data_IF_135682918769
#
_entry.id   IF_135682918769
#
_cell.length_a   1.000
_cell.length_b   1.000
_cell.length_c   1.000
_cell.angle_alpha   90.00
_cell.angle_beta   90.00
_cell.angle_gamma   90.00
#
_symmetry.space_group_name_H-M   'P 1'
#
loop_
_entity.id
_entity.type
_entity.pdbx_description
1 polymer ?
#
# COMPACT_ATOMS: atom_id res chain seq x y z
N UNK A 1 1.38 19.96 -62.80
CA UNK A 1 0.02 21.06 -62.66
C UNK A 1 -0.98 19.90 -62.81
N UNK A 2 -2.28 20.02 -62.71
CA UNK A 2 -3.60 20.86 -62.03
C UNK A 2 -3.81 19.39 -60.70
N UNK A 3 -3.51 20.41 -59.43
CA UNK A 3 -4.48 21.21 -58.37
C UNK A 3 -6.28 20.70 -58.41
N UNK A 4 -6.35 20.35 -57.10
CA UNK A 4 -7.51 20.41 -56.42
C UNK A 4 -8.89 19.63 -56.80
N UNK A 5 -9.84 19.32 -56.02
CA UNK A 5 -11.21 20.17 -54.92
C UNK A 5 -11.00 19.30 -53.52
N UNK A 6 -11.41 19.48 -52.82
CA UNK A 6 -11.79 18.89 -51.25
C UNK A 6 -13.53 18.80 -51.64
N UNK A 7 -13.65 18.40 -50.11
CA UNK A 7 -15.00 18.38 -49.23
C UNK A 7 -16.08 17.66 -49.77
N UNK A 8 -16.84 16.81 -49.49
CA UNK A 8 -18.22 16.79 -48.65
C UNK A 8 -18.46 15.46 -48.18
N UNK A 9 -18.13 15.89 -46.19
CA UNK A 9 -19.00 15.49 -45.50
C UNK A 9 -20.02 14.77 -44.81
N UNK A 10 -19.41 14.35 -43.75
CA UNK A 10 -20.81 13.65 -42.59
C UNK A 10 -21.23 12.50 -42.71
N UNK A 11 -20.50 11.56 -42.51
CA UNK A 11 -21.61 10.39 -41.39
C UNK A 11 -21.00 10.06 -40.04
N UNK A 12 -21.98 10.77 -39.12
CA UNK A 12 -21.91 10.24 -37.80
C UNK A 12 -21.38 8.84 -37.33
N UNK A 13 -21.00 8.55 -36.32
CA UNK A 13 -20.82 7.75 -35.25
C UNK A 13 -20.02 8.15 -33.75
N UNK A 14 -21.06 8.80 -33.10
CA UNK A 14 -21.15 9.31 -31.87
C UNK A 14 -21.07 8.03 -31.33
N UNK A 15 -19.56 7.29 -30.75
CA UNK A 15 -19.51 6.08 -29.47
C UNK A 15 -18.59 5.88 -28.84
N UNK A 16 -17.95 6.77 -28.87
CA UNK A 16 -16.95 6.65 -27.49
C UNK A 16 -17.18 7.53 -26.16
N UNK A 17 -18.22 7.37 -25.58
CA UNK A 17 -18.45 7.52 -23.87
C UNK A 17 -18.85 6.90 -22.95
N UNK A 18 -17.69 5.75 -22.45
CA UNK A 18 -18.13 4.64 -21.57
C UNK A 18 -17.16 4.56 -20.92
N UNK A 19 -16.00 4.56 -20.97
CA UNK A 19 -14.23 3.94 -20.44
C UNK A 19 -13.94 4.89 -19.53
N UNK A 20 -14.31 5.55 -18.29
CA UNK A 20 -13.41 5.85 -17.66
C UNK A 20 -14.34 6.32 -15.79
N UNK A 21 -14.58 4.62 -15.48
CA UNK A 21 -14.97 4.70 -13.76
C UNK A 21 -14.13 3.31 -13.39
N UNK A 22 -12.94 2.82 -13.84
CA UNK A 22 -11.70 1.93 -13.63
C UNK A 22 -10.87 2.45 -12.54
N UNK A 23 -10.74 3.74 -12.09
CA UNK A 23 -9.41 4.42 -11.31
C UNK A 23 -9.92 4.03 -9.68
N UNK A 24 -10.91 3.94 -9.17
CA UNK A 24 -11.01 3.70 -7.93
C UNK A 24 -11.62 2.04 -7.09
N UNK A 25 -11.26 1.14 -7.97
CA UNK A 25 -11.48 -0.13 -6.87
C UNK A 25 -9.87 -0.93 -7.05
N UNK A 26 -9.06 -0.13 -7.37
CA UNK A 26 -7.71 -0.92 -7.40
C UNK A 26 -7.04 -0.68 -5.76
N UNK A 27 -7.55 -0.19 -4.71
CA UNK A 27 -7.11 -0.46 -3.74
C UNK A 27 -6.95 -2.18 -3.11
N UNK A 28 -5.89 -2.36 -3.92
CA UNK A 28 -5.40 -3.85 -3.33
C UNK A 28 -4.81 -3.88 -1.87
N UNK A 29 -6.03 -4.42 -0.63
CA UNK A 29 -5.85 -4.29 0.47
C UNK A 29 -4.67 -4.88 0.49
N UNK A 30 -3.48 -4.43 0.74
CA UNK A 30 -1.95 -4.34 1.13
C UNK A 30 -2.22 -5.38 2.26
N UNK A 31 -1.46 -6.86 2.20
CA UNK A 31 -1.37 -7.31 3.03
C UNK A 31 -0.90 -6.70 4.18
N UNK A 32 -1.41 -7.18 5.68
CA UNK A 32 -1.06 -6.13 7.41
C UNK A 32 0.08 -6.68 6.94
N UNK A 33 0.71 -7.67 6.88
CA UNK A 33 2.40 -8.04 7.15
C UNK A 33 3.22 -7.04 6.25
N UNK A 34 2.65 -7.00 4.74
CA UNK A 34 3.47 -6.51 3.38
C UNK A 34 3.38 -4.89 3.96
N UNK A 35 2.69 -4.09 4.35
CA UNK A 35 2.64 -2.98 4.50
C UNK A 35 3.29 -2.53 6.16
N UNK A 36 2.99 -3.32 7.07
CA UNK A 36 4.10 -3.87 8.44
C UNK A 36 5.58 -3.63 7.94
N UNK A 37 5.95 -4.81 7.29
CA UNK A 37 7.40 -4.93 6.74
C UNK A 37 7.87 -3.65 6.07
N UNK A 38 7.14 -3.30 5.19
CA UNK A 38 7.43 -1.65 4.31
C UNK A 38 7.76 -1.10 5.99
N UNK A 39 6.66 -0.70 6.70
CA UNK A 39 7.13 0.09 7.88
C UNK A 39 8.21 -0.24 8.60
N UNK A 40 8.43 -1.57 8.70
CA UNK A 40 9.94 -1.55 9.58
C UNK A 40 11.05 -1.01 8.73
N UNK A 41 10.75 -0.88 7.00
CA UNK A 41 12.18 -0.81 6.29
C UNK A 41 12.63 1.11 6.57
N UNK A 42 11.28 1.52 6.52
CA UNK A 42 11.28 3.20 6.72
C UNK A 42 12.15 3.37 7.96
N UNK A 43 11.79 2.65 9.22
CA UNK A 43 12.35 2.91 9.97
C UNK A 43 14.53 2.30 10.46
N UNK A 44 14.58 2.19 8.92
CA UNK A 44 16.03 1.45 8.93
C UNK A 44 16.46 2.22 8.08
N UNK A 45 16.14 3.06 7.54
CA UNK A 45 16.61 4.39 6.46
C UNK A 45 16.99 5.74 6.74
N UNK A 46 17.35 6.50 6.68
CA UNK A 46 18.08 7.91 7.03
C UNK A 46 16.55 9.20 6.86
N UNK A 47 16.07 8.67 5.53
CA UNK A 47 15.27 9.49 4.73
C UNK A 47 13.92 9.03 4.19
N UNK A 48 12.96 8.23 5.03
CA UNK A 48 11.66 7.35 5.23
C UNK A 48 11.28 8.43 3.85
N UNK A 49 11.07 8.93 3.54
CA UNK A 49 10.32 10.06 2.46
C UNK A 49 11.00 9.45 1.24
N UNK A 50 12.18 8.92 1.45
CA UNK A 50 12.99 8.63 -0.42
C UNK A 50 12.75 7.37 -0.57
N UNK A 51 11.84 6.64 0.00
CA UNK A 51 12.08 5.15 -0.31
C UNK A 51 10.55 4.47 -1.16
N UNK A 52 11.51 3.82 -2.31
CA UNK A 52 10.71 4.08 -3.63
C UNK A 52 10.87 2.36 -3.69
N UNK A 53 9.40 1.59 -3.41
CA UNK A 53 9.15 0.56 -3.86
C UNK A 53 9.59 -0.17 -5.47
N UNK A 54 10.01 -1.20 -5.26
CA UNK A 54 10.40 -1.70 -6.69
C UNK A 54 10.05 -3.04 -6.58
N UNK A 55 9.38 -3.85 -5.48
CA UNK A 55 8.71 -4.90 -5.94
C UNK A 55 8.75 -5.46 -4.31
N UNK A 56 7.87 -6.66 -4.84
CA UNK A 56 7.11 -7.04 -3.62
C UNK A 56 6.38 -8.42 -3.70
N UNK A 57 7.39 -9.93 -2.95
CA UNK A 57 7.14 -11.38 -3.35
C UNK A 57 6.65 -11.70 -1.80
N UNK A 58 5.43 -12.21 -1.61
CA UNK A 58 5.25 -13.27 0.00
C UNK A 58 5.30 -14.41 -0.77
N UNK A 59 5.68 -15.10 0.19
CA UNK A 59 6.52 -16.59 0.59
C UNK A 59 5.76 -17.51 1.51
N UNK A 60 4.48 -17.57 1.77
CA UNK A 60 3.95 -18.81 3.04
C UNK A 60 4.77 -20.37 2.42
N UNK A 61 5.20 -20.85 3.38
CA UNK A 61 5.70 -22.21 4.00
C UNK A 61 4.89 -22.63 4.66
N UNK A 62 3.59 -23.05 4.92
CA UNK A 62 3.11 -23.57 5.58
C UNK A 62 3.26 -23.24 6.92
N UNK A 63 3.79 -24.29 7.70
CA UNK A 63 4.23 -24.59 9.01
C UNK A 63 5.18 -23.99 9.47
N UNK A 64 6.27 -23.72 8.45
CA UNK A 64 7.53 -23.16 8.38
C UNK A 64 7.17 -21.37 8.18
N UNK A 65 6.66 -21.29 8.40
CA UNK A 65 6.43 -19.58 8.58
C UNK A 65 6.00 -19.02 7.04
N UNK A 66 6.08 -17.45 6.83
CA UNK A 66 5.80 -16.48 5.73
C UNK A 66 7.25 -16.04 5.42
N UNK A 67 7.44 -15.31 4.50
CA UNK A 67 8.48 -14.81 4.18
C UNK A 67 8.02 -13.68 3.10
N UNK A 68 8.51 -12.23 3.96
CA UNK A 68 8.11 -11.59 2.93
C UNK A 68 9.46 -10.44 2.11
N UNK A 69 9.21 -10.45 1.45
CA UNK A 69 10.29 -10.11 0.17
C UNK A 69 9.94 -8.52 0.00
N UNK A 70 10.71 -7.80 -0.06
CA UNK A 70 10.79 -6.25 -0.64
C UNK A 70 11.90 -5.66 -0.84
N UNK A 71 11.56 -5.33 -2.52
CA UNK A 71 12.71 -4.60 -3.27
C UNK A 71 12.65 -3.45 -3.23
N UNK A 72 13.59 -2.39 -2.55
CA UNK A 72 13.62 -0.63 -2.80
C UNK A 72 14.60 0.13 -3.16
N UNK A 73 14.40 1.12 -3.53
CA UNK A 73 15.56 2.22 -3.52
C UNK A 73 15.61 3.13 -2.08
N UNK A 74 16.96 3.92 -1.80
CA UNK A 74 16.42 4.52 -0.51
C UNK A 74 17.67 5.40 -0.56
N UNK A 75 17.78 6.39 0.23
CA UNK A 75 18.73 7.57 0.50
C UNK A 75 19.30 8.42 -0.89
N UNK A 76 18.39 8.45 -1.59
CA UNK A 76 19.04 8.89 -3.52
C UNK A 76 20.07 8.19 -4.04
N UNK A 77 20.20 7.27 -3.31
CA UNK A 77 21.42 6.38 -4.24
C UNK A 77 20.89 5.56 -5.73
N UNK A 78 19.86 5.68 -5.54
CA UNK A 78 19.19 4.68 -7.39
C UNK A 78 19.98 3.05 -6.96
N UNK A 79 20.31 2.82 -5.88
CA UNK A 79 21.08 1.37 -5.74
C UNK A 79 19.17 0.90 -5.56
N UNK A 80 19.37 -0.14 -6.47
CA UNK A 80 18.41 -1.92 -5.65
C UNK A 80 18.96 -1.84 -4.34
N UNK A 81 17.75 -2.37 -3.21
CA UNK A 81 18.34 -3.15 -1.89
C UNK A 81 17.16 -3.38 -1.49
N UNK A 82 17.41 -4.83 -0.90
CA UNK A 82 16.34 -5.93 -0.30
C UNK A 82 15.95 -6.12 1.40
N UNK A 83 15.08 -6.34 1.77
CA UNK A 83 14.53 -6.23 2.93
C UNK A 83 13.85 -7.50 2.53
N UNK A 84 13.81 -8.77 3.94
CA UNK A 84 12.99 -9.95 3.91
C UNK A 84 12.50 -9.72 5.34
N UNK A 85 11.23 -9.89 5.58
CA UNK A 85 10.86 -9.88 7.45
C UNK A 85 9.93 -11.52 7.06
N UNK A 86 10.56 -12.23 8.14
CA UNK A 86 10.04 -13.67 8.56
C UNK A 86 9.05 -13.44 9.73
N UNK A 87 7.84 -14.55 9.37
CA UNK A 87 7.09 -14.30 9.88
C UNK A 87 6.14 -15.78 10.66
N UNK A 88 6.52 -16.52 11.76
CA UNK A 88 5.59 -17.08 12.40
C UNK A 88 4.49 -17.55 11.77
N UNK A 89 4.14 -18.87 11.56
CA UNK A 89 2.83 -19.47 11.55
C UNK A 89 2.43 -19.21 12.91
N UNK A 90 0.59 -19.13 13.21
CA UNK A 90 0.58 -18.59 14.47
C UNK A 90 -1.13 -18.96 14.45
N UNK A 91 -1.80 -19.91 13.68
CA UNK A 91 -2.91 -19.90 13.03
C UNK A 91 -2.58 -21.38 14.78
N UNK A 92 -4.61 -21.08 15.45
CA UNK A 92 -4.80 -21.81 16.86
C UNK A 92 -5.66 -22.92 15.81
N UNK A 93 -6.34 -22.62 14.73
CA UNK A 93 -7.65 -23.61 14.39
C UNK A 93 -8.05 -23.30 12.77
N UNK A 94 -7.57 -24.21 11.82
CA UNK A 94 -7.89 -24.30 10.92
C UNK A 94 -9.99 -23.33 10.47
N UNK A 95 -9.81 -22.67 10.52
CA UNK A 95 -10.96 -21.52 10.69
C UNK A 95 -11.73 -21.56 9.25
N UNK A 96 -12.81 -20.86 9.03
CA UNK A 96 -13.13 -20.34 7.57
C UNK A 96 -12.53 -19.04 7.22
N UNK A 97 -12.04 -18.80 8.06
CA UNK A 97 -11.27 -17.60 7.80
C UNK A 97 -10.05 -17.78 7.17
N UNK A 98 -9.28 -18.98 7.28
CA UNK A 98 -8.15 -19.47 6.05
C UNK A 98 -8.64 -19.51 5.00
N UNK A 99 -9.44 -20.12 4.58
CA UNK A 99 -10.43 -20.40 3.23
C UNK A 99 -10.35 -18.57 2.38
N UNK A 100 -10.79 -17.75 3.20
CA UNK A 100 -10.92 -16.40 2.68
C UNK A 100 -9.47 -15.89 2.83
N UNK A 101 -8.16 -15.51 3.48
CA UNK A 101 -7.09 -15.26 3.55
C UNK A 101 -6.75 -16.04 4.21
N UNK A 102 -5.84 -16.69 3.20
CA UNK A 102 -4.83 -17.98 3.41
C UNK A 102 -3.20 -17.44 4.41
N UNK A 103 -3.39 -15.46 4.18
CA UNK A 103 -1.98 -15.48 5.03
C UNK A 103 -2.31 -15.18 6.35
N UNK A 104 -3.86 -15.05 6.56
CA UNK A 104 -4.38 -15.40 8.43
C UNK A 104 -3.84 -15.98 9.53
N UNK A 105 -2.80 -16.84 9.36
CA UNK A 105 -2.55 -17.98 9.84
C UNK A 105 -1.11 -17.50 10.39
N UNK A 106 -0.49 -16.62 9.69
CA UNK A 106 0.92 -15.94 10.15
C UNK A 106 0.88 -14.87 10.92
N UNK A 107 1.98 -14.57 11.85
CA UNK A 107 2.03 -13.72 12.59
C UNK A 107 1.93 -12.19 11.48
N UNK A 108 1.23 -11.20 12.49
CA UNK A 108 1.42 -10.13 11.92
C UNK A 108 2.18 -8.77 11.93
N UNK A 109 3.67 -9.84 13.36
CA UNK A 109 4.52 -9.26 13.42
C UNK A 109 5.71 -10.41 12.90
N UNK A 110 7.00 -9.86 12.66
CA UNK A 110 8.19 -10.53 12.01
C UNK A 110 9.07 -10.93 13.44
N UNK A 111 9.13 -12.11 13.07
CA UNK A 111 10.01 -13.07 13.87
C UNK A 111 12.08 -12.47 14.10
N UNK A 112 11.97 -12.80 12.68
CA UNK A 112 13.09 -11.78 11.88
C UNK A 112 13.20 -10.96 10.93
N UNK A 113 14.29 -10.25 10.60
CA UNK A 113 13.80 -9.62 9.49
C UNK A 113 15.76 -9.14 9.09
N UNK A 114 15.75 -9.26 7.28
CA UNK A 114 17.32 -8.89 6.86
C UNK A 114 16.92 -7.62 6.19
N UNK A 115 18.36 -6.71 5.94
CA UNK A 115 17.91 -6.21 5.33
C UNK A 115 19.72 -6.70 4.27
N UNK A 116 19.75 -6.47 2.82
CA UNK A 116 20.70 -6.87 2.07
C UNK A 116 21.09 -7.96 2.50
N UNK A 117 20.68 -9.06 3.51
CA UNK A 117 21.57 -10.06 3.56
C UNK A 117 21.65 -9.97 5.31
N UNK A 118 21.68 -8.84 5.98
CA UNK A 118 21.94 -8.85 6.93
C UNK A 118 21.17 -8.94 7.80
N UNK A 119 20.94 -9.59 9.00
CA UNK A 119 19.99 -9.57 10.06
C UNK A 119 19.76 -8.51 10.63
N UNK A 120 18.63 -7.93 11.41
CA UNK A 120 18.49 -7.43 12.41
C UNK A 120 18.64 -8.39 13.63
N UNK A 121 19.76 -7.50 14.87
CA UNK A 121 19.72 -7.92 16.45
C UNK A 121 18.26 -8.34 16.74
N UNK A 122 17.89 -8.88 17.64
CA UNK A 122 16.29 -8.98 18.38
C UNK A 122 16.31 -7.78 19.28
N UNK A 123 17.24 -6.62 19.91
CA UNK A 123 17.03 -5.42 19.93
C UNK A 123 16.46 -4.56 19.00
N UNK A 124 17.50 -4.68 17.97
CA UNK A 124 17.06 -3.64 16.70
C UNK A 124 15.93 -3.72 16.38
N UNK A 125 15.12 -5.13 16.23
CA UNK A 125 13.81 -5.37 15.93
C UNK A 125 13.30 -4.66 16.55
N UNK A 126 13.04 -5.29 17.62
CA UNK A 126 12.26 -4.73 18.68
C UNK A 126 11.89 -3.55 19.26
N UNK A 127 13.09 -2.66 18.51
CA UNK A 127 12.90 -0.98 18.12
C UNK A 127 12.00 -0.48 17.29
N UNK A 128 12.81 -1.26 16.08
CA UNK A 128 11.91 -1.02 15.00
C UNK A 128 10.80 -1.43 15.03
N UNK A 129 10.03 -2.93 15.57
CA UNK A 129 8.76 -3.40 15.57
C UNK A 129 7.83 -1.66 16.55
N UNK A 130 8.34 -1.63 17.36
CA UNK A 130 8.05 0.29 18.34
C UNK A 130 7.47 0.85 17.61
N UNK A 131 8.73 1.29 16.68
CA UNK A 131 8.43 2.28 15.96
C UNK A 131 7.90 2.54 14.76
N UNK A 132 7.37 1.88 14.29
CA UNK A 132 6.30 1.25 13.00
C UNK A 132 5.18 1.12 13.53
N UNK A 133 4.99 0.45 14.69
CA UNK A 133 3.58 0.56 15.26
C UNK A 133 3.02 2.17 15.77
N UNK A 134 4.05 2.85 16.68
CA UNK A 134 3.61 4.37 16.60
C UNK A 134 3.20 5.24 15.90
N UNK A 135 4.48 5.08 14.10
CA UNK A 135 3.92 5.84 13.58
C UNK A 135 2.88 5.64 12.66
N UNK A 136 2.19 3.68 12.76
CA UNK A 136 1.12 3.45 12.04
C UNK A 136 -0.08 3.85 12.81
N UNK A 137 -0.46 3.97 14.58
CA UNK A 137 -0.93 4.52 15.02
C UNK A 137 -1.20 6.11 14.70
N UNK A 138 -0.20 6.88 14.62
CA UNK A 138 -0.85 8.59 14.40
C UNK A 138 -1.02 8.80 12.73
N UNK A 139 -0.43 7.73 11.59
CA UNK A 139 -0.84 7.88 10.47
C UNK A 139 -2.79 7.27 10.63
N UNK A 140 -2.64 6.83 11.38
CA UNK A 140 -4.46 6.48 11.67
C UNK A 140 -5.49 7.87 12.34
N UNK A 141 -4.69 8.60 12.96
CA UNK A 141 -5.16 9.40 13.76
C UNK A 141 -5.38 10.78 13.06
N UNK A 142 -4.33 10.56 12.10
CA UNK A 142 -3.94 11.90 11.04
C UNK A 142 -5.67 11.79 10.03
N UNK A 143 -5.58 10.25 9.73
CA UNK A 143 -6.71 9.88 8.51
C UNK A 143 -8.27 10.19 9.34
N UNK A 144 -7.94 9.99 10.39
CA UNK A 144 -9.49 10.07 10.98
C UNK A 144 -9.72 11.33 11.90
N UNK A 145 -8.58 12.65 11.40
CA UNK A 145 -9.06 13.62 11.58
C UNK A 145 -9.36 14.66 10.57
N UNK A 146 -8.84 14.46 8.91
CA UNK A 146 -8.78 14.38 7.79
C UNK A 146 -10.58 14.05 7.34
N UNK A 147 -10.69 12.68 7.81
CA UNK A 147 -12.08 12.51 7.96
C UNK A 147 -13.41 13.33 8.27
N UNK A 148 -12.87 13.85 9.19
CA UNK A 148 -14.34 14.45 10.18
C UNK A 148 -13.60 16.28 9.28
N UNK A 149 -13.00 16.61 8.99
CA UNK A 149 -12.35 17.91 8.56
C UNK A 149 -13.59 17.79 7.09
N UNK A 150 -13.01 16.67 6.20
CA UNK A 150 -14.16 16.43 4.72
C UNK A 150 -14.62 16.40 4.92
N UNK A 151 -15.86 15.12 6.21
CA UNK A 151 -17.34 15.27 6.46
C UNK A 151 -17.66 16.97 6.98
N UNK A 152 -17.51 17.69 7.53
CA UNK A 152 -17.39 18.79 8.07
C UNK A 152 -17.79 20.12 6.52
N UNK A 153 -16.95 20.24 5.78
CA UNK A 153 -16.93 20.69 4.70
C UNK A 153 -18.00 20.31 3.37
N UNK A 154 -18.00 19.22 3.41
CA UNK A 154 -19.30 18.69 2.67
C UNK A 154 -20.62 18.74 3.23
N UNK A 155 -20.70 18.89 4.87
CA UNK A 155 -21.83 19.84 5.34
C UNK A 155 -22.19 21.15 4.99
N UNK A 156 -20.72 21.82 5.25
CA UNK A 156 -21.39 23.16 5.03
C UNK A 156 -21.15 23.35 4.05
N UNK A 157 -21.07 23.24 2.36
CA UNK A 157 -21.52 22.89 0.95
C UNK A 157 -23.15 22.74 0.82
N UNK A 158 -23.29 22.01 1.67
CA UNK A 158 -24.91 21.27 1.19
C UNK A 158 -25.48 22.20 1.88
N UNK A 159 -25.61 23.13 2.98
CA UNK A 159 -26.33 23.75 4.01
C UNK A 159 -26.21 25.25 3.25
N UNK A 160 -24.80 25.69 2.73
CA UNK A 160 -25.09 27.07 1.87
C UNK A 160 -25.73 27.09 0.75
N UNK A 161 -25.79 26.03 -0.31
CA UNK A 161 -26.44 26.07 -1.36
C UNK A 161 -28.07 25.96 -1.01
N UNK A 162 -28.70 26.21 0.13
CA UNK A 162 -30.18 26.34 0.32
C UNK A 162 -30.87 27.40 0.17
N UNK A 163 -30.32 28.91 0.19
CA UNK A 163 -30.52 30.03 0.10
C UNK A 163 -30.60 30.61 -1.43
N UNK A 164 -31.65 30.23 -1.67
CA UNK A 164 -31.78 30.92 -3.26
C UNK A 164 -32.95 30.81 -4.13
N UNK A 165 -34.19 31.13 -3.61
CA UNK A 165 -35.47 31.24 -4.53
C UNK A 165 -36.42 32.28 -3.37
#
# INVERSE_FOLDING_TARGET
MIKSTTDSLQIIAALVTASVLTASCSGSREDVRVSFCKSLVTTQVESPSSVRWTGVETQPRGHSGLSVVLGFEADGVGRSRQATCHYRYNAVEDTALTLSDPLSVYSTSPETMTIDGESLSRPALARAVKQAMISQGKAMIDRAEQGIEDAAAMARDRLGSGDGN
#
